data_IF_902451069355
#
_entry.id   IF_902451069355
#
_cell.length_a   1.000
_cell.length_b   1.000
_cell.length_c   1.000
_cell.angle_alpha   90.00
_cell.angle_beta   90.00
_cell.angle_gamma   90.00
#
_symmetry.space_group_name_H-M   'P 1'
#
loop_
_entity.id
_entity.type
_entity.pdbx_description
1 polymer ?
#
# COMPACT_ATOMS: atom_id res chain seq x y z
N UNK A 1 34.18 -32.63 0.27
CA UNK A 1 34.03 -32.09 -0.67
C UNK A 1 32.70 -31.58 -0.29
N UNK A 2 32.56 -29.64 -0.38
CA UNK A 2 31.09 -29.32 0.15
C UNK A 2 30.18 -29.17 -1.97
N UNK A 3 29.68 -30.13 -2.10
CA UNK A 3 28.78 -29.70 -3.14
C UNK A 3 27.95 -28.68 -2.98
N UNK A 4 28.40 -27.73 -4.11
CA UNK A 4 27.11 -26.43 -3.76
C UNK A 4 26.17 -26.87 -4.60
N UNK A 5 25.58 -27.32 -3.52
CA UNK A 5 23.80 -27.20 -3.90
C UNK A 5 23.63 -26.09 -4.75
N UNK A 6 22.91 -26.29 -5.81
CA UNK A 6 22.45 -25.06 -7.06
C UNK A 6 21.25 -24.32 -6.05
N UNK A 7 21.58 -22.91 -5.91
CA UNK A 7 20.53 -22.13 -5.23
C UNK A 7 19.00 -22.73 -5.37
N UNK A 8 18.21 -22.36 -4.51
CA UNK A 8 16.68 -22.21 -4.72
C UNK A 8 16.11 -21.81 -6.07
N UNK A 9 15.41 -21.53 -6.85
CA UNK A 9 15.23 -20.75 -7.86
C UNK A 9 13.48 -20.26 -7.03
N UNK A 10 12.96 -19.11 -6.60
CA UNK A 10 11.94 -18.65 -6.49
C UNK A 10 11.48 -18.00 -7.77
N UNK A 11 10.61 -17.96 -8.18
CA UNK A 11 9.47 -17.24 -8.34
C UNK A 11 7.98 -16.38 -7.94
N UNK A 12 8.37 -15.10 -8.02
CA UNK A 12 7.33 -14.15 -7.17
C UNK A 12 6.28 -13.85 -7.86
N UNK A 13 5.11 -13.98 -7.67
CA UNK A 13 3.81 -13.49 -8.31
C UNK A 13 3.33 -12.58 -7.64
N UNK A 14 3.19 -11.30 -7.50
CA UNK A 14 2.53 -9.88 -6.94
C UNK A 14 2.96 -9.04 -6.53
N UNK A 15 3.05 -8.01 -5.78
CA UNK A 15 3.06 -6.71 -5.68
C UNK A 15 4.05 -6.71 -4.73
N UNK A 16 3.89 -5.39 -3.75
CA UNK A 16 5.35 -5.19 -2.93
C UNK A 16 5.74 -5.92 -1.67
N UNK A 17 4.73 -7.01 -1.23
CA UNK A 17 5.66 -8.02 -0.16
C UNK A 17 6.57 -8.73 -0.92
N UNK A 18 6.16 -9.18 -1.98
CA UNK A 18 7.12 -9.97 -2.65
C UNK A 18 8.17 -9.76 -3.21
N UNK A 19 8.05 -8.31 -3.82
CA UNK A 19 9.30 -7.05 -4.34
C UNK A 19 9.76 -6.98 -3.50
N UNK A 20 9.68 -7.02 -2.03
CA UNK A 20 10.26 -6.83 -0.96
C UNK A 20 11.14 -8.43 -0.62
N UNK A 21 10.70 -8.97 -0.26
CA UNK A 21 11.34 -10.76 -0.19
C UNK A 21 12.29 -10.62 -1.31
N UNK A 22 12.19 -10.59 -2.44
CA UNK A 22 13.22 -10.66 -3.56
C UNK A 22 14.29 -9.60 -3.57
N UNK A 23 14.04 -8.81 -3.08
CA UNK A 23 15.06 -7.92 -2.84
C UNK A 23 16.08 -8.03 -1.86
N UNK A 24 15.36 -8.75 -0.52
CA UNK A 24 16.27 -9.00 0.43
C UNK A 24 17.10 -10.28 0.08
N UNK A 25 16.45 -11.24 -0.31
CA UNK A 25 17.12 -12.52 -0.39
C UNK A 25 17.86 -12.38 -1.84
N UNK A 26 17.82 -11.61 -2.65
CA UNK A 26 19.20 -11.50 -3.81
C UNK A 26 19.87 -10.94 -3.59
N UNK A 27 19.97 -9.95 -2.26
CA UNK A 27 20.91 -8.85 -2.06
C UNK A 27 22.18 -9.52 -0.99
N UNK A 28 21.24 -10.34 -0.11
CA UNK A 28 21.88 -10.91 1.32
C UNK A 28 22.22 -12.59 1.03
N UNK A 29 21.62 -13.07 0.29
CA UNK A 29 21.06 -14.97 0.10
C UNK A 29 21.57 -14.89 -1.32
N UNK A 30 22.38 -14.66 -1.85
CA UNK A 30 22.56 -15.07 -3.51
C UNK A 30 22.70 -16.32 -3.62
N UNK A 31 23.88 -16.92 -2.87
CA UNK A 31 24.16 -18.07 -2.99
C UNK A 31 23.72 -19.26 -2.85
N UNK A 32 22.22 -19.17 -2.03
CA UNK A 32 21.36 -19.98 -1.41
C UNK A 32 20.11 -19.88 -2.16
N UNK A 33 19.53 -18.63 -3.16
CA UNK A 33 18.37 -18.66 -3.18
C UNK A 33 18.31 -17.50 -4.57
N UNK A 34 17.85 -17.94 -5.63
CA UNK A 34 17.61 -16.99 -7.17
C UNK A 34 16.15 -16.69 -7.33
N UNK A 35 15.46 -15.04 -6.57
CA UNK A 35 14.51 -15.06 -6.63
C UNK A 35 14.65 -14.00 -7.69
N UNK A 36 13.03 -14.41 -8.78
CA UNK A 36 12.75 -13.85 -9.77
C UNK A 36 11.49 -13.17 -9.89
N UNK A 37 11.30 -11.69 -9.79
CA UNK A 37 9.52 -11.43 -9.21
C UNK A 37 8.99 -10.89 -10.22
N UNK A 38 7.78 -11.29 -10.69
CA UNK A 38 6.92 -10.22 -11.84
C UNK A 38 5.81 -9.80 -11.23
N UNK A 39 6.10 -8.75 -11.31
CA UNK A 39 5.11 -7.66 -10.88
C UNK A 39 3.59 -7.69 -11.57
N UNK A 40 2.46 -8.45 -10.75
CA UNK A 40 1.37 -8.95 -11.41
C UNK A 40 0.13 -7.93 -10.09
N UNK A 41 -0.95 -7.26 -11.11
CA UNK A 41 -1.83 -6.71 -9.97
C UNK A 41 -3.84 -7.61 -10.38
N UNK A 42 -3.49 -8.48 -11.40
CA UNK A 42 -4.17 -9.11 -11.09
C UNK A 42 -3.95 -10.84 -12.36
N UNK A 43 -4.56 -11.61 -11.70
CA UNK A 43 -4.15 -13.26 -12.16
C UNK A 43 -5.12 -13.24 -13.16
N UNK A 44 -5.97 -12.51 -13.49
CA UNK A 44 -6.83 -12.74 -14.70
C UNK A 44 -6.07 -12.42 -15.84
N UNK A 45 -5.31 -11.12 -15.58
CA UNK A 45 -4.44 -10.58 -16.88
C UNK A 45 -4.02 -12.02 -17.47
N UNK A 46 -3.16 -12.64 -16.92
CA UNK A 46 -2.60 -13.78 -17.98
C UNK A 46 -3.28 -14.86 -18.00
N UNK A 47 -4.23 -14.80 -16.97
CA UNK A 47 -4.77 -16.52 -17.45
C UNK A 47 -6.18 -16.37 -18.27
N UNK A 48 -6.66 -15.25 -18.79
CA UNK A 48 -7.25 -15.31 -19.95
C UNK A 48 -6.82 -14.48 -21.09
N UNK A 49 -5.38 -13.83 -21.47
CA UNK A 49 -4.56 -13.79 -22.19
C UNK A 49 -4.30 -14.96 -22.89
N UNK A 50 -4.77 -14.52 -24.51
CA UNK A 50 -4.38 -15.55 -25.68
C UNK A 50 -3.56 -15.27 -26.40
N UNK A 51 -1.87 -15.28 -26.72
CA UNK A 51 -0.83 -14.50 -27.03
C UNK A 51 -0.77 -15.00 -28.05
N UNK A 52 -0.37 -15.25 -29.42
CA UNK A 52 0.50 -15.42 -30.49
C UNK A 52 1.42 -14.61 -30.23
N UNK A 53 2.87 -15.73 -30.06
CA UNK A 53 4.43 -15.15 -29.49
C UNK A 53 4.34 -13.76 -30.29
N UNK A 54 4.28 -13.16 -31.36
CA UNK A 54 4.76 -12.04 -32.43
C UNK A 54 3.71 -10.98 -32.05
N UNK A 55 2.80 -10.59 -31.01
CA UNK A 55 2.10 -9.47 -31.27
C UNK A 55 2.73 -8.62 -29.32
N UNK A 56 3.47 -9.48 -28.86
CA UNK A 56 3.64 -8.97 -27.58
C UNK A 56 5.24 -7.95 -27.83
N UNK A 57 6.02 -8.42 -28.78
CA UNK A 57 6.90 -7.96 -28.96
C UNK A 57 6.67 -6.37 -29.59
N UNK A 58 5.81 -6.15 -29.96
CA UNK A 58 5.37 -4.63 -30.39
C UNK A 58 5.09 -3.90 -29.28
N UNK A 59 4.64 -4.58 -28.33
CA UNK A 59 3.90 -3.96 -27.25
C UNK A 59 5.29 -3.68 -26.32
N UNK A 60 6.04 -4.53 -26.13
CA UNK A 60 7.13 -4.48 -25.40
C UNK A 60 7.80 -2.71 -25.08
N UNK A 61 7.70 -1.78 -26.40
CA UNK A 61 8.26 -0.51 -25.99
C UNK A 61 7.70 0.16 -25.22
N UNK A 62 6.10 -0.25 -24.54
CA UNK A 62 4.96 0.67 -24.41
C UNK A 62 5.77 0.63 -22.40
N UNK A 63 5.83 2.11 -21.95
CA UNK A 63 6.38 2.16 -20.87
C UNK A 63 5.13 2.22 -19.73
N UNK A 64 5.35 1.39 -19.51
CA UNK A 64 3.84 1.31 -18.24
C UNK A 64 4.44 0.25 -16.85
N UNK A 65 3.34 0.16 -15.85
CA UNK A 65 3.65 -0.58 -14.68
C UNK A 65 1.94 -0.88 -14.35
N UNK A 66 2.41 -2.30 -14.02
CA UNK A 66 3.23 -3.02 -14.54
C UNK A 66 3.75 -3.48 -16.03
N UNK A 67 5.73 -3.40 -15.95
CA UNK A 67 5.51 -4.06 -17.30
C UNK A 67 4.71 -5.11 -18.13
N UNK A 68 4.37 -5.03 -19.44
CA UNK A 68 3.57 -6.03 -20.16
C UNK A 68 4.17 -6.99 -19.92
N UNK A 69 5.45 -7.37 -20.07
CA UNK A 69 5.94 -8.31 -19.81
C UNK A 69 6.13 -9.35 -18.55
N UNK A 70 6.00 -8.46 -17.34
CA UNK A 70 5.35 -9.59 -16.78
C UNK A 70 4.13 -9.74 -16.92
N UNK A 71 2.99 -9.08 -17.17
CA UNK A 71 1.22 -9.44 -17.20
C UNK A 71 1.42 -10.73 -18.10
N UNK A 72 2.29 -11.00 -19.57
CA UNK A 72 1.78 -11.83 -20.44
C UNK A 72 3.18 -13.17 -20.39
N UNK A 73 4.69 -12.62 -19.45
CA UNK A 73 5.61 -13.58 -19.57
C UNK A 73 5.58 -13.94 -18.11
N UNK A 74 4.69 -14.02 -17.28
CA UNK A 74 4.85 -14.15 -16.09
C UNK A 74 5.47 -15.77 -15.82
N UNK A 75 5.18 -16.88 -16.51
CA UNK A 75 4.98 -18.49 -16.00
C UNK A 75 6.70 -18.24 -17.23
N UNK A 76 7.01 -17.76 -17.65
CA UNK A 76 7.99 -17.85 -18.39
C UNK A 76 9.12 -19.22 -17.75
N UNK A 77 9.55 -20.29 -18.31
CA UNK A 77 10.52 -21.38 -17.39
C UNK A 77 10.13 -21.99 -16.10
N UNK A 78 8.82 -21.67 -15.97
CA UNK A 78 8.33 -22.35 -14.37
C UNK A 78 8.96 -23.52 -14.27
N UNK A 79 8.88 -24.27 -15.46
CA UNK A 79 9.65 -25.69 -14.99
C UNK A 79 11.21 -25.55 -14.43
N UNK A 80 11.81 -24.81 -14.60
CA UNK A 80 13.00 -24.44 -13.70
C UNK A 80 12.73 -23.92 -12.49
N UNK A 81 11.77 -23.58 -11.81
CA UNK A 81 11.54 -23.25 -10.51
C UNK A 81 11.30 -24.33 -9.31
N UNK A 82 11.99 -24.00 -7.87
CA UNK A 82 11.52 -24.84 -7.32
C UNK A 82 9.81 -24.57 -6.40
N UNK A 83 10.52 -23.02 -6.12
CA UNK A 83 9.06 -22.37 -5.06
C UNK A 83 8.07 -21.23 -6.35
N UNK A 84 7.09 -21.29 -6.26
CA UNK A 84 6.48 -20.13 -6.21
C UNK A 84 5.58 -19.25 -5.57
N UNK A 85 5.70 -18.39 -4.98
CA UNK A 85 5.34 -17.42 -4.38
C UNK A 85 4.07 -16.41 -4.96
N UNK A 86 3.12 -16.82 -4.70
CA UNK A 86 1.42 -16.12 -5.23
C UNK A 86 0.74 -15.08 -4.04
N UNK A 87 1.12 -13.99 -4.16
CA UNK A 87 0.37 -12.37 -3.27
C UNK A 87 -0.71 -12.93 -3.74
N UNK A 88 -1.40 -12.99 -2.47
CA UNK A 88 -3.10 -12.85 -2.12
C UNK A 88 -3.01 -11.17 -1.88
N UNK A 89 -4.34 -10.56 -2.65
CA UNK A 89 -5.08 -9.27 -3.18
C UNK A 89 -6.27 -9.06 -3.58
N UNK A 90 -6.93 -8.22 -3.36
CA UNK A 90 -7.73 -7.82 -3.83
C UNK A 90 -7.78 -7.11 -5.34
N UNK A 91 -7.73 -8.24 -6.38
CA UNK A 91 -7.56 -8.03 -7.88
C UNK A 91 -7.57 -6.50 -8.62
N UNK A 92 -6.55 -5.59 -9.00
CA UNK A 92 -6.99 -4.09 -9.54
C UNK A 92 -8.06 -4.73 -10.89
N UNK A 93 -8.53 -3.93 -11.37
CA UNK A 93 -9.14 -3.62 -12.62
C UNK A 93 -8.58 -3.66 -13.93
N UNK A 94 -9.27 -4.87 -14.86
CA UNK A 94 -8.72 -5.19 -15.82
C UNK A 94 -8.82 -4.26 -17.53
N UNK A 95 -8.18 -4.16 -18.28
CA UNK A 95 -8.15 -3.62 -19.23
C UNK A 95 -8.18 -4.33 -20.50
N UNK A 96 -8.74 -3.96 -21.48
CA UNK A 96 -8.73 -5.08 -22.78
C UNK A 96 -8.33 -4.51 -24.00
N UNK A 97 -7.10 -5.06 -24.69
CA UNK A 97 -7.05 -4.48 -25.72
C UNK A 97 -7.95 -4.32 -26.91
N UNK A 98 -8.23 -3.74 -28.03
CA UNK A 98 -9.06 -3.58 -28.75
C UNK A 98 -9.36 -4.74 -29.77
N UNK A 99 -8.22 -4.70 -30.51
CA UNK A 99 -8.02 -5.64 -31.86
C UNK A 99 -7.11 -7.08 -31.40
N UNK A 100 -6.80 -7.24 -30.06
CA UNK A 100 -6.13 -8.70 -29.58
C UNK A 100 -7.11 -9.07 -28.69
N UNK A 101 -7.12 -10.67 -28.26
CA UNK A 101 -7.10 -11.47 -27.66
C UNK A 101 -6.08 -10.94 -25.82
N UNK A 102 -5.98 -10.15 -25.64
CA UNK A 102 -4.95 -9.62 -24.43
C UNK A 102 -5.66 -8.51 -23.32
N UNK A 103 -5.29 -9.08 -22.40
CA UNK A 103 -5.74 -8.45 -20.97
C UNK A 103 -4.50 -8.15 -20.13
N UNK A 104 -4.63 -6.63 -19.47
CA UNK A 104 -3.57 -6.20 -18.87
C UNK A 104 -4.11 -5.40 -17.30
N UNK A 105 -3.30 -4.92 -16.43
CA UNK A 105 -3.32 -4.34 -15.22
C UNK A 105 -2.19 -3.18 -15.42
N UNK A 106 -3.04 -1.85 -15.12
CA UNK A 106 -2.14 -1.09 -15.12
C UNK A 106 -2.46 -0.41 -13.72
N UNK A 107 -1.30 0.19 -12.49
CA UNK A 107 -1.27 0.89 -11.28
C UNK A 107 -1.92 2.08 -12.26
N UNK A 108 -1.78 2.85 -13.43
CA UNK A 108 -2.10 4.47 -13.91
C UNK A 108 -2.65 4.31 -15.23
N UNK A 109 -3.57 4.09 -15.78
CA UNK A 109 -3.95 4.24 -17.36
C UNK A 109 -3.79 5.76 -17.89
N UNK A 110 -2.73 5.58 -19.26
CA UNK A 110 -2.44 7.07 -20.15
C UNK A 110 -2.37 6.94 -21.30
N UNK A 111 -2.75 8.03 -21.80
CA UNK A 111 -3.16 8.02 -23.42
C UNK A 111 -1.95 7.34 -24.17
N UNK A 112 -0.88 7.03 -23.88
CA UNK A 112 0.00 5.62 -24.45
C UNK A 112 -0.80 4.59 -24.69
N UNK A 113 -1.00 3.91 -23.41
CA UNK A 113 -1.73 3.03 -22.87
C UNK A 113 -3.45 3.16 -24.10
N UNK A 114 -3.91 4.20 -24.47
CA UNK A 114 -5.21 3.99 -24.78
C UNK A 114 -4.98 3.83 -26.38
N UNK A 115 -3.55 4.93 -26.78
CA UNK A 115 -3.27 4.87 -28.18
C UNK A 115 -3.01 3.55 -28.65
N UNK A 116 -2.02 2.91 -27.84
CA UNK A 116 -1.54 1.15 -28.11
C UNK A 116 -2.74 0.52 -28.24
N UNK A 117 -4.10 0.68 -27.96
CA UNK A 117 -5.16 -0.22 -27.83
C UNK A 117 -6.08 -0.88 -27.31
N UNK A 118 -5.69 -0.53 -25.21
CA UNK A 118 -6.22 -0.96 -24.40
C UNK A 118 -6.74 0.12 -23.95
N UNK A 119 -8.07 -0.51 -23.41
CA UNK A 119 -9.56 -0.07 -23.14
C UNK A 119 -10.19 -0.68 -21.47
N UNK A 120 -10.24 0.56 -20.47
CA UNK A 120 -11.10 -0.15 -19.20
C UNK A 120 -11.91 -1.50 -19.53
N UNK A 121 -12.14 -2.60 -18.66
CA UNK A 121 -13.27 -2.88 -18.57
C UNK A 121 -14.14 -2.82 -17.81
N UNK A 122 -14.86 -2.22 -18.25
CA UNK A 122 -16.21 -2.27 -17.23
C UNK A 122 -16.34 -3.54 -15.73
N UNK A 123 -15.74 -2.90 -14.99
CA UNK A 123 -15.82 -3.91 -13.79
C UNK A 123 -16.84 -3.17 -13.09
N UNK A 124 -18.60 -4.07 -12.75
CA UNK A 124 -19.24 -3.99 -11.91
C UNK A 124 -18.78 -3.60 -10.50
N UNK A 125 -19.32 -2.86 -9.80
CA UNK A 125 -18.95 -2.48 -8.06
C UNK A 125 -19.25 -3.70 -8.15
N UNK A 126 -18.34 -5.64 -7.38
CA UNK A 126 -18.50 -6.54 -6.67
C UNK A 126 -18.76 -6.27 -5.06
N UNK A 127 -19.68 -7.18 -4.55
CA UNK A 127 -19.51 -7.36 -3.08
C UNK A 127 -18.55 -7.75 -2.79
N UNK A 128 -17.66 -7.50 -1.39
CA UNK A 128 -16.75 -8.36 -0.63
C UNK A 128 -16.59 -9.38 -1.12
N UNK A 129 -17.97 -10.28 -1.18
CA UNK A 129 -17.91 -12.03 -1.43
C UNK A 129 -18.32 -12.46 -2.90
N UNK A 130 -18.47 -11.49 -3.75
CA UNK A 130 -18.28 -12.31 -5.21
C UNK A 130 -16.95 -11.84 -5.48
N UNK A 131 -16.38 -10.81 -5.11
CA UNK A 131 -14.53 -10.50 -5.63
C UNK A 131 -14.26 -11.65 -4.75
N UNK A 132 -14.12 -12.19 -3.64
CA UNK A 132 -13.43 -13.30 -3.27
C UNK A 132 -13.85 -14.81 -3.21
N UNK A 133 -15.19 -15.11 -4.26
CA UNK A 133 -15.67 -16.04 -5.58
C UNK A 133 -14.71 -15.92 -6.73
N UNK A 134 -14.86 -14.80 -6.98
CA UNK A 134 -14.19 -14.84 -8.26
C UNK A 134 -12.40 -15.06 -8.19
N UNK A 135 -11.91 -14.40 -7.10
CA UNK A 135 -10.25 -14.74 -6.76
C UNK A 135 -9.90 -16.11 -6.29
N UNK A 136 -10.87 -17.05 -5.58
CA UNK A 136 -10.57 -18.12 -5.71
C UNK A 136 -10.35 -19.05 -6.53
N UNK A 137 -11.56 -18.56 -7.27
CA UNK A 137 -11.45 -19.88 -8.88
C UNK A 137 -10.43 -19.32 -9.91
N UNK A 138 -10.04 -18.06 -9.50
CA UNK A 138 -8.76 -17.43 -10.16
C UNK A 138 -7.63 -18.08 -10.14
N UNK A 139 -7.54 -18.02 -8.75
CA UNK A 139 -6.22 -18.64 -8.00
C UNK A 139 -6.04 -20.30 -8.55
N UNK A 140 -7.26 -20.95 -8.16
CA UNK A 140 -7.32 -22.41 -8.80
C UNK A 140 -6.80 -22.66 -9.79
N UNK A 141 -7.69 -21.92 -10.59
CA UNK A 141 -7.03 -22.39 -12.28
C UNK A 141 -5.65 -21.59 -12.36
N UNK A 142 -5.23 -20.78 -11.71
CA UNK A 142 -3.11 -20.39 -11.82
C UNK A 142 -2.51 -21.61 -11.44
N UNK A 143 -3.14 -22.53 -9.78
CA UNK A 143 -2.20 -23.32 -9.20
C UNK A 143 -2.14 -24.79 -10.44
N UNK A 144 -3.42 -24.49 -10.99
CA UNK A 144 -3.57 -25.94 -11.82
C UNK A 144 -3.27 -25.89 -13.18
N UNK A 145 -2.82 -24.36 -13.84
CA UNK A 145 -1.55 -24.06 -14.64
C UNK A 145 0.12 -24.67 -14.46
N UNK A 146 -0.17 -23.95 -13.09
CA UNK A 146 1.16 -24.29 -12.27
C UNK A 146 1.93 -25.57 -12.33
N UNK A 147 0.77 -26.52 -11.84
CA UNK A 147 1.20 -27.88 -11.84
C UNK A 147 0.80 -28.44 -13.12
N UNK A 148 0.28 -28.33 -13.98
CA UNK A 148 0.34 -28.81 -15.73
C UNK A 148 1.81 -28.66 -15.69
N UNK A 149 2.24 -27.33 -15.86
CA UNK A 149 3.52 -27.16 -16.46
C UNK A 149 5.32 -27.67 -15.24
N UNK A 150 4.65 -27.72 -14.10
CA UNK A 150 5.59 -28.53 -13.18
C UNK A 150 5.05 -29.18 -11.96
N UNK A 151 5.05 -30.28 -11.87
CA UNK A 151 4.20 -31.24 -10.86
C UNK A 151 5.14 -31.00 -9.45
N UNK A 152 6.11 -30.87 -9.41
CA UNK A 152 6.87 -30.63 -8.43
C UNK A 152 7.45 -29.55 -7.64
N UNK A 153 6.77 -27.98 -8.15
CA UNK A 153 6.79 -27.01 -7.57
C UNK A 153 6.34 -27.05 -6.38
N UNK A 154 6.90 -26.16 -5.09
CA UNK A 154 6.38 -26.12 -4.10
C UNK A 154 5.16 -24.20 -4.17
N UNK A 155 4.26 -23.99 -3.82
CA UNK A 155 3.68 -22.76 -3.80
C UNK A 155 3.18 -22.67 -2.38
N UNK A 156 3.93 -21.29 -2.50
CA UNK A 156 3.46 -20.34 -0.84
C UNK A 156 2.72 -19.28 -1.53
N UNK A 157 1.37 -19.53 -0.95
CA UNK A 157 0.60 -18.06 -1.04
C UNK A 157 0.86 -17.05 -0.12
N UNK A 158 1.02 -15.87 -0.16
CA UNK A 158 1.44 -14.73 0.50
C UNK A 158 0.64 -13.88 1.27
N UNK A 159 -0.38 -13.80 1.96
CA UNK A 159 -0.66 -12.69 2.32
C UNK A 159 -0.02 -11.42 3.20
N UNK A 160 0.23 -10.27 2.92
CA UNK A 160 1.21 -9.16 3.08
C UNK A 160 0.24 -8.38 3.93
N UNK A 161 -0.92 -8.61 4.18
CA UNK A 161 -1.98 -7.42 4.91
C UNK A 161 -3.07 -7.79 5.70
N UNK A 162 -3.22 -6.70 6.57
CA UNK A 162 -4.15 -7.01 7.70
C UNK A 162 -5.42 -7.56 7.29
N UNK A 163 -5.87 -8.34 7.99
CA UNK A 163 -7.90 -8.48 7.39
C UNK A 163 -8.18 -7.79 8.36
N UNK A 164 -9.54 -7.47 7.69
CA UNK A 164 -10.25 -6.51 8.67
C UNK A 164 -10.27 -7.10 10.01
N UNK A 165 -10.42 -6.65 11.29
CA UNK A 165 -10.47 -6.69 12.43
C UNK A 165 -12.24 -6.37 12.93
N UNK A 166 -13.06 -7.14 13.77
CA UNK A 166 -14.21 -6.71 13.55
C UNK A 166 -14.75 -5.74 14.85
N UNK A 167 -13.80 -5.67 15.84
CA UNK A 167 -14.21 -5.05 17.03
C UNK A 167 -13.27 -3.55 16.77
N UNK A 168 -12.59 -3.18 15.19
CA UNK A 168 -11.79 -2.21 15.09
C UNK A 168 -12.11 -2.18 13.44
N UNK A 169 -13.26 -2.21 13.13
CA UNK A 169 -13.66 -1.99 11.59
C UNK A 169 -12.86 -0.65 10.56
N UNK A 170 -11.65 0.19 11.60
CA UNK A 170 -10.73 0.45 10.74
C UNK A 170 -9.28 0.28 11.12
N UNK A 171 -9.28 -0.91 11.12
CA UNK A 171 -7.95 -1.57 10.99
C UNK A 171 -8.27 -2.70 10.24
N UNK A 172 -7.58 -3.20 9.11
CA UNK A 172 -7.33 -3.96 8.06
C UNK A 172 -8.55 -4.28 6.98
N UNK A 173 -8.58 -4.80 5.89
CA UNK A 173 -9.16 -4.93 4.86
C UNK A 173 -10.32 -5.62 4.63
N UNK A 174 -11.64 -5.05 4.64
CA UNK A 174 -12.65 -6.02 4.37
C UNK A 174 -12.82 -6.88 3.13
N UNK A 175 -11.63 -6.49 2.27
CA UNK A 175 -12.03 -7.63 0.91
C UNK A 175 -11.27 -8.57 1.25
N UNK A 176 -9.73 -8.24 1.70
CA UNK A 176 -9.04 -9.15 1.95
C UNK A 176 -9.09 -10.17 2.76
N UNK A 177 -9.84 -9.88 4.20
CA UNK A 177 -11.14 -10.75 4.97
C UNK A 177 -11.87 -11.32 4.08
N UNK A 178 -13.01 -11.18 3.54
CA UNK A 178 -13.62 -12.09 2.38
C UNK A 178 -12.64 -13.19 1.76
N UNK A 179 -11.65 -12.53 0.64
CA UNK A 179 -10.80 -13.58 0.17
C UNK A 179 -9.80 -14.67 0.87
N UNK A 180 -9.47 -14.31 2.19
CA UNK A 180 -8.68 -15.53 2.96
C UNK A 180 -9.63 -16.12 3.53
N UNK A 181 -10.95 -15.81 3.93
CA UNK A 181 -12.10 -16.69 4.58
C UNK A 181 -12.58 -17.58 3.61
N UNK A 182 -12.78 -17.39 2.25
CA UNK A 182 -12.90 -17.71 0.88
C UNK A 182 -11.57 -19.01 0.91
N UNK A 183 -10.31 -18.32 0.96
CA UNK A 183 -9.05 -19.41 0.25
C UNK A 183 -9.26 -20.61 1.23
N UNK A 184 -9.14 -20.47 2.56
CA UNK A 184 -9.60 -21.21 3.79
C UNK A 184 -10.49 -22.76 3.55
N UNK A 185 -11.51 -22.40 2.57
CA UNK A 185 -12.49 -23.25 2.76
C UNK A 185 -11.84 -23.64 1.32
N UNK A 186 -10.96 -23.79 0.55
CA UNK A 186 -10.71 -24.75 -0.58
C UNK A 186 -9.77 -25.58 -0.23
N UNK A 187 -10.20 -26.99 -1.29
CA UNK A 187 -9.55 -28.38 -0.57
C UNK A 187 -7.63 -27.90 -1.19
N UNK A 188 -7.83 -27.26 -1.70
CA UNK A 188 -6.21 -26.31 -2.06
C UNK A 188 -5.36 -26.28 -1.31
N UNK A 189 -5.81 -25.43 -0.37
CA UNK A 189 -5.09 -25.43 0.70
C UNK A 189 -4.68 -26.29 1.83
N UNK A 190 -4.86 -27.77 1.32
CA UNK A 190 -4.41 -28.94 1.87
C UNK A 190 -4.00 -29.86 1.05
N UNK A 191 -3.06 -29.68 -0.47
CA UNK A 191 -2.57 -30.03 -0.89
C UNK A 191 -1.32 -30.16 -0.78
N UNK A 192 -0.71 -31.44 -1.10
CA UNK A 192 0.66 -31.77 -0.60
C UNK A 192 1.60 -30.57 -1.70
N UNK A 193 2.95 -30.03 -0.58
CA UNK A 193 3.43 -28.75 -1.30
C UNK A 193 3.08 -27.42 -1.53
N UNK A 194 1.66 -27.24 -0.42
CA UNK A 194 1.04 -25.88 -0.49
C UNK A 194 1.16 -25.67 0.39
N UNK A 195 1.39 -23.78 0.87
CA UNK A 195 1.41 -23.14 2.32
C UNK A 195 0.97 -21.63 2.38
N UNK A 196 0.85 -21.58 3.19
CA UNK A 196 0.10 -20.26 3.52
C UNK A 196 0.53 -19.59 4.49
N UNK A 197 1.26 -18.55 3.97
CA UNK A 197 2.15 -17.19 4.91
C UNK A 197 1.03 -16.08 5.23
N UNK A 198 0.77 -16.01 6.22
CA UNK A 198 -0.55 -15.09 6.29
C UNK A 198 -0.07 -14.15 7.29
N UNK A 199 -0.08 -12.47 7.49
CA UNK A 199 0.52 -11.69 8.14
C UNK A 199 -0.10 -11.51 9.42
N UNK A 200 -1.61 -12.01 9.21
CA UNK A 200 -2.35 -12.35 10.86
C UNK A 200 -2.06 -12.96 11.33
N UNK A 201 -1.25 -14.22 11.27
CA UNK A 201 -1.24 -15.36 12.42
C UNK A 201 0.50 -15.38 12.41
N UNK A 202 1.17 -13.93 11.69
CA UNK A 202 2.56 -13.71 12.23
C UNK A 202 2.32 -12.43 13.46
N UNK A 203 1.38 -11.41 13.11
CA UNK A 203 1.54 -10.32 14.18
C UNK A 203 0.49 -11.33 15.71
N UNK A 204 -0.63 -12.31 15.80
CA UNK A 204 -1.19 -12.86 16.23
C UNK A 204 -0.18 -13.59 16.96
N UNK A 205 0.71 -13.96 17.16
CA UNK A 205 1.68 -14.61 17.16
C UNK A 205 2.55 -13.31 18.77
N UNK A 206 3.12 -12.69 17.61
CA UNK A 206 3.70 -11.79 18.42
C UNK A 206 3.09 -10.66 19.42
N UNK A 207 1.71 -10.54 19.07
CA UNK A 207 1.13 -10.45 19.81
C UNK A 207 1.00 -10.98 21.31
N UNK A 208 0.63 -11.83 21.21
CA UNK A 208 0.41 -13.16 22.39
C UNK A 208 1.88 -13.33 23.16
N UNK A 209 3.53 -12.71 22.55
CA UNK A 209 4.07 -12.92 23.53
C UNK A 209 4.72 -11.49 23.41
N UNK A 210 4.13 -10.51 23.28
CA UNK A 210 4.37 -9.16 23.81
C UNK A 210 5.80 -8.66 23.19
N UNK A 211 5.63 -9.09 21.75
CA UNK A 211 7.04 -8.62 21.19
C UNK A 211 6.79 -7.60 20.11
N UNK A 212 5.69 -7.75 19.66
CA UNK A 212 5.01 -6.93 18.90
C UNK A 212 3.37 -6.45 18.91
N UNK A 213 3.02 -5.62 18.46
CA UNK A 213 1.56 -4.96 18.50
C UNK A 213 1.25 -4.31 17.23
N UNK A 214 -0.26 -4.48 16.99
CA UNK A 214 0.13 -4.33 15.15
C UNK A 214 -0.34 -3.41 14.53
N UNK A 215 -0.55 -1.72 15.91
CA UNK A 215 -0.45 -0.09 16.00
C UNK A 215 1.09 -0.04 15.62
N UNK A 216 2.28 -0.53 16.12
CA UNK A 216 3.52 -0.74 15.67
C UNK A 216 4.37 -1.16 14.54
N UNK A 217 3.49 -2.31 14.56
CA UNK A 217 3.92 -2.98 13.40
C UNK A 217 3.28 -2.40 12.29
N UNK A 218 2.13 -1.79 12.16
CA UNK A 218 1.38 -1.03 10.99
C UNK A 218 1.37 0.33 11.20
N UNK A 219 1.97 1.41 11.57
CA UNK A 219 2.34 2.88 12.38
C UNK A 219 1.09 3.46 11.68
N UNK A 220 1.04 3.83 10.04
CA UNK A 220 0.71 5.03 9.84
C UNK A 220 -0.56 4.79 9.51
N UNK A 221 -0.95 6.24 9.72
CA UNK A 221 -2.48 6.69 9.20
C UNK A 221 -2.29 7.76 8.19
N UNK A 222 -4.21 7.21 7.89
CA UNK A 222 -5.22 8.02 6.71
C UNK A 222 -6.08 7.98 6.56
N UNK A 223 -6.77 8.95 6.08
CA UNK A 223 -8.13 9.44 5.93
C UNK A 223 -7.88 8.28 5.11
N UNK A 224 -9.24 7.99 4.88
CA UNK A 224 -10.30 7.05 4.14
C UNK A 224 -11.39 7.40 3.63
N UNK A 225 -11.48 7.27 2.76
CA UNK A 225 -12.41 8.06 1.71
C UNK A 225 -12.99 6.74 0.29
N UNK A 226 -14.17 7.56 0.13
CA UNK A 226 -14.85 6.63 -1.42
C UNK A 226 -14.25 7.26 -2.77
N UNK A 227 -13.97 6.84 -4.09
CA UNK A 227 -13.41 7.30 -4.78
C UNK A 227 -14.36 8.64 -5.30
N UNK A 228 -15.56 8.91 -4.90
CA UNK A 228 -16.44 10.52 -4.96
C UNK A 228 -16.30 11.19 -3.51
N UNK A 229 -14.64 10.87 -2.76
CA UNK A 229 -14.47 11.89 -2.06
C UNK A 229 -15.11 11.90 -0.61
N UNK A 230 -16.05 10.82 -0.39
CA UNK A 230 -16.74 10.62 0.89
C UNK A 230 -15.96 10.28 1.84
N UNK A 231 -15.17 10.68 3.19
CA UNK A 231 -14.67 10.20 4.09
C UNK A 231 -15.64 9.07 4.89
N UNK A 232 -14.26 8.40 5.14
CA UNK A 232 -15.22 7.47 6.13
C UNK A 232 -14.83 6.94 7.38
N UNK A 233 -13.57 7.91 7.48
CA UNK A 233 -12.71 8.06 8.88
C UNK A 233 -11.49 8.01 8.64
N UNK A 234 -10.53 8.19 9.90
CA UNK A 234 -9.41 7.88 10.16
C UNK A 234 -9.52 6.25 10.40
N UNK A 235 -8.02 5.90 9.20
CA UNK A 235 -7.70 4.54 8.93
C UNK A 235 -6.24 4.48 9.58
N UNK A 236 -6.13 2.74 9.48
CA UNK A 236 -4.67 2.69 9.50
C UNK A 236 -4.23 1.63 8.62
N UNK A 237 -2.92 2.36 7.85
CA UNK A 237 -2.45 1.69 6.62
C UNK A 237 -1.80 0.50 7.37
N UNK A 238 -2.85 -0.82 6.94
CA UNK A 238 -2.18 -2.29 7.38
C UNK A 238 -1.91 -3.05 6.61
N UNK A 239 -1.05 -2.03 5.48
CA UNK A 239 -0.40 -2.89 4.21
C UNK A 239 1.01 -2.38 4.31
N UNK A 240 1.49 -1.52 4.86
CA UNK A 240 3.14 -1.16 4.71
C UNK A 240 3.10 -1.32 6.19
N UNK A 241 4.23 -2.64 6.25
CA UNK A 241 4.66 -2.88 7.90
C UNK A 241 6.25 -2.15 8.08
N UNK A 242 6.54 -2.18 9.19
CA UNK A 242 8.27 -1.77 9.83
C UNK A 242 9.13 -2.87 9.09
N UNK A 243 10.37 -2.38 9.22
CA UNK A 243 11.10 -3.38 8.94
C UNK A 243 11.49 -4.70 9.52
N UNK A 244 11.53 -3.92 10.52
CA UNK A 244 11.53 -6.05 11.83
C UNK A 244 10.23 -6.42 11.42
N UNK A 245 9.15 -6.04 11.51
CA UNK A 245 8.25 -7.11 10.95
C UNK A 245 8.02 -7.77 9.37
N UNK A 246 8.88 -7.34 8.53
CA UNK A 246 9.26 -7.48 7.30
C UNK A 246 10.03 -8.82 7.02
N UNK A 247 11.16 -8.57 7.82
CA UNK A 247 12.48 -9.57 8.49
C UNK A 247 11.69 -10.24 9.10
N UNK A 248 11.03 -10.57 9.50
CA UNK A 248 10.12 -12.14 10.47
C UNK A 248 9.17 -12.78 9.83
N UNK A 249 8.65 -11.86 9.30
CA UNK A 249 7.96 -12.23 7.79
C UNK A 249 8.85 -13.18 6.80
N UNK A 250 9.47 -12.73 6.50
CA UNK A 250 10.55 -13.45 5.92
C UNK A 250 11.25 -14.77 5.90
N UNK A 251 11.11 -14.58 7.70
CA UNK A 251 12.05 -15.81 8.45
C UNK A 251 11.12 -17.09 8.11
N UNK A 252 9.51 -16.51 8.28
CA UNK A 252 8.29 -17.50 7.79
C UNK A 252 8.13 -18.24 6.82
N UNK A 253 8.69 -17.38 5.81
CA UNK A 253 8.51 -17.58 4.39
C UNK A 253 9.60 -18.67 4.53
N UNK A 254 10.65 -18.18 4.87
CA UNK A 254 12.03 -19.03 4.51
C UNK A 254 12.03 -20.52 5.24
N UNK A 255 11.33 -20.45 6.45
CA UNK A 255 10.60 -21.97 7.30
C UNK A 255 9.74 -22.83 6.39
N UNK A 256 9.01 -22.25 5.68
CA UNK A 256 7.83 -22.66 5.09
C UNK A 256 8.55 -23.30 3.92
N UNK A 257 9.71 -22.81 3.37
CA UNK A 257 10.64 -23.80 2.25
C UNK A 257 11.31 -24.45 2.78
N UNK A 258 11.70 -24.61 4.18
CA UNK A 258 12.36 -25.50 4.60
C UNK A 258 11.65 -26.82 5.14
N UNK A 259 10.13 -26.30 5.17
CA UNK A 259 8.86 -26.96 5.68
C UNK A 259 8.93 -28.56 4.68
N UNK A 260 9.23 -27.83 3.21
CA UNK A 260 8.83 -28.57 1.76
C UNK A 260 10.49 -29.52 1.64
N UNK A 261 11.89 -29.37 2.92
CA UNK A 261 12.60 -29.96 2.51
C UNK A 261 13.53 -29.54 1.86
N UNK A 262 13.30 -28.09 1.59
CA UNK A 262 14.19 -27.23 0.60
C UNK A 262 15.42 -26.43 1.81
N UNK A 263 16.66 -26.28 1.30
CA UNK A 263 17.81 -25.47 2.22
C UNK A 263 17.43 -24.21 2.12
N UNK A 264 16.81 -24.00 2.94
CA UNK A 264 16.58 -22.31 2.72
C UNK A 264 17.56 -21.53 3.93
N UNK A 265 17.64 -20.06 3.71
CA UNK A 265 18.19 -19.60 4.39
C UNK A 265 17.36 -19.44 5.65
N UNK A 266 18.74 -18.93 6.65
CA UNK A 266 17.89 -18.73 7.79
C UNK A 266 18.06 -17.15 8.58
N UNK A 267 17.27 -16.50 8.15
CA UNK A 267 17.14 -15.01 8.54
C UNK A 267 17.50 -14.45 9.78
N UNK A 268 18.48 -13.96 9.74
CA UNK A 268 18.83 -13.45 11.20
C UNK A 268 18.23 -12.31 11.48
N UNK A 269 17.20 -12.60 12.70
CA UNK A 269 15.89 -11.77 13.12
C UNK A 269 16.78 -10.80 14.24
N UNK A 270 16.70 -9.41 13.60
CA UNK A 270 16.94 -8.59 15.22
C UNK A 270 15.39 -8.43 16.28
N UNK A 271 15.81 -8.67 17.37
CA UNK A 271 15.38 -8.31 18.64
C UNK A 271 14.49 -7.24 18.50
N UNK A 272 13.19 -7.58 18.74
CA UNK A 272 12.48 -6.01 18.56
C UNK A 272 12.36 -4.76 19.24
N UNK A 273 12.87 -3.98 19.16
CA UNK A 273 12.97 -2.54 19.87
C UNK A 273 11.26 -2.86 20.35
N UNK A 274 11.36 -3.36 21.78
CA UNK A 274 9.48 -3.30 22.58
C UNK A 274 9.97 -2.26 23.53
N UNK A 275 9.33 -1.00 23.05
CA UNK A 275 9.11 -0.03 23.67
C UNK A 275 8.35 0.05 24.57
N UNK A 276 7.22 -0.92 24.61
CA UNK A 276 6.53 -0.79 25.57
C UNK A 276 6.03 -2.32 25.52
N UNK A 277 5.79 -3.26 27.21
CA UNK A 277 5.48 -4.26 27.65
C UNK A 277 3.47 -4.16 27.80
N UNK A 278 2.88 -3.23 27.67
CA UNK A 278 1.42 -3.29 27.97
C UNK A 278 0.59 -3.69 26.84
N UNK A 279 -0.32 -5.14 27.25
CA UNK A 279 -1.19 -5.47 26.38
C UNK A 279 -2.11 -4.74 25.48
N UNK A 280 -2.57 -3.93 26.20
CA UNK A 280 -3.88 -2.73 25.02
C UNK A 280 -3.62 -1.64 24.62
N UNK A 281 -3.71 -1.06 23.64
CA UNK A 281 -3.25 -0.07 23.13
C UNK A 281 -3.77 1.13 23.77
N UNK A 282 -4.85 1.26 24.43
CA UNK A 282 -5.15 2.62 25.40
C UNK A 282 -4.10 2.82 27.00
N UNK A 283 -3.59 1.56 27.13
CA UNK A 283 -2.64 1.59 28.26
C UNK A 283 -1.41 2.09 27.94
N UNK A 284 -0.80 1.60 26.66
CA UNK A 284 0.20 1.89 25.96
C UNK A 284 0.40 3.28 25.82
N UNK A 285 -0.35 3.83 24.89
CA UNK A 285 -0.94 5.45 24.89
C UNK A 285 -0.75 6.17 26.53
N UNK A 286 -1.19 5.89 27.21
CA UNK A 286 -1.40 6.09 28.44
C UNK A 286 -0.26 6.02 29.35
N UNK A 287 1.02 5.22 29.14
CA UNK A 287 2.20 5.17 29.45
C UNK A 287 3.24 5.98 28.67
N UNK A 288 2.71 5.67 27.53
CA UNK A 288 4.14 6.43 26.83
C UNK A 288 3.70 7.77 27.40
N UNK A 289 2.45 8.76 27.57
CA UNK A 289 2.36 9.87 27.95
C UNK A 289 2.52 10.13 29.41
N UNK A 290 2.69 9.35 30.22
CA UNK A 290 3.25 9.48 31.88
C UNK A 290 4.59 9.61 31.48
N UNK A 291 5.45 9.12 30.51
CA UNK A 291 6.88 8.92 30.87
C UNK A 291 7.62 10.53 30.60
N UNK A 292 8.20 11.00 31.55
CA UNK A 292 8.67 12.57 31.61
C UNK A 292 9.40 13.33 30.17
N UNK A 293 9.63 11.86 29.41
CA UNK A 293 10.36 12.78 28.08
C UNK A 293 9.82 12.69 26.90
N UNK A 294 8.49 11.90 26.97
CA UNK A 294 7.67 11.81 25.68
C UNK A 294 7.12 12.96 25.02
N UNK A 295 7.36 14.45 25.30
CA UNK A 295 7.12 15.79 24.92
C UNK A 295 8.12 16.57 24.53
N UNK A 296 9.30 16.28 25.32
CA UNK A 296 10.38 16.66 25.17
C UNK A 296 11.15 16.69 24.09
N UNK A 297 11.20 15.42 23.32
CA UNK A 297 12.17 14.57 22.50
C UNK A 297 11.35 14.93 20.87
N UNK A 298 10.19 15.15 20.49
CA UNK A 298 9.39 15.03 19.70
C UNK A 298 9.82 15.42 18.06
N UNK A 299 10.67 17.17 18.13
CA UNK A 299 11.01 17.92 17.10
C UNK A 299 11.66 16.85 16.32
N UNK A 300 13.01 16.13 16.86
CA UNK A 300 14.05 15.69 15.94
C UNK A 300 13.60 14.13 15.95
N UNK A 301 12.82 13.62 16.41
CA UNK A 301 11.71 12.34 16.29
C UNK A 301 11.11 12.20 15.45
N UNK A 302 10.38 13.22 14.78
CA UNK A 302 9.24 12.78 13.28
C UNK A 302 10.07 13.43 12.13
N UNK A 303 11.23 12.90 12.40
CA UNK A 303 12.09 12.80 10.87
C UNK A 303 11.23 11.59 10.10
N UNK A 304 11.58 10.28 11.46
CA UNK A 304 10.49 9.29 11.18
C UNK A 304 9.04 9.23 10.62
N UNK A 305 8.32 8.75 9.17
CA UNK A 305 6.70 9.26 9.53
C UNK A 305 5.96 8.01 10.77
N UNK A 306 7.14 6.95 10.57
CA UNK A 306 6.23 6.02 11.82
C UNK A 306 6.71 6.36 12.94
N UNK A 307 7.03 6.61 13.72
CA UNK A 307 7.12 7.54 14.99
C UNK A 307 6.25 8.54 15.26
N UNK A 308 6.20 9.79 13.82
CA UNK A 308 5.02 10.43 14.04
C UNK A 308 3.58 9.69 13.91
N UNK A 309 3.16 9.25 12.99
CA UNK A 309 1.81 8.20 12.98
C UNK A 309 1.39 7.89 14.09
N UNK A 310 2.52 6.80 15.11
CA UNK A 310 2.39 6.25 16.29
C UNK A 310 2.02 7.33 17.19
N UNK A 311 2.84 8.13 17.50
CA UNK A 311 2.35 9.63 18.57
C UNK A 311 1.29 10.34 17.83
N UNK A 312 0.38 10.11 16.92
CA UNK A 312 -0.87 11.10 16.89
C UNK A 312 -1.76 9.83 16.89
N UNK A 313 -1.36 8.34 16.90
CA UNK A 313 -2.31 7.83 17.17
C UNK A 313 -2.73 7.98 18.75
N UNK A 314 -1.89 8.02 19.38
CA UNK A 314 -1.57 7.84 20.66
C UNK A 314 -2.18 9.32 21.49
N UNK A 315 -1.99 10.13 20.79
CA UNK A 315 -2.48 11.35 20.98
C UNK A 315 -3.93 11.45 20.99
N UNK A 316 -4.62 10.70 20.10
CA UNK A 316 -6.15 10.64 19.45
C UNK A 316 -6.77 9.87 21.03
N UNK A 317 -6.19 8.65 21.26
CA UNK A 317 -6.74 7.89 22.22
C UNK A 317 -6.60 8.14 23.39
N UNK A 318 -6.05 9.14 23.89
CA UNK A 318 -5.91 9.73 25.01
C UNK A 318 -6.52 11.06 25.02
N UNK A 319 -6.76 11.87 23.90
CA UNK A 319 -7.37 13.16 24.05
C UNK A 319 -6.01 14.10 24.84
N UNK A 320 -5.14 13.97 24.46
CA UNK A 320 -3.74 14.66 25.19
C UNK A 320 -3.36 15.80 24.07
N UNK A 321 -4.03 16.82 25.16
CA UNK A 321 -4.24 18.52 24.65
C UNK A 321 -2.53 18.70 24.51
N UNK A 322 -1.45 18.72 24.95
CA UNK A 322 -0.57 19.12 24.73
C UNK A 322 0.44 18.32 23.53
N UNK A 323 -0.20 16.94 22.96
CA UNK A 323 0.77 16.23 22.27
C UNK A 323 -0.14 16.77 20.75
N UNK A 324 -1.24 17.39 21.31
CA UNK A 324 -1.91 18.39 19.94
C UNK A 324 -1.45 19.42 19.55
N UNK A 325 -0.65 20.30 21.08
CA UNK A 325 -0.41 21.39 20.75
C UNK A 325 0.99 21.40 19.75
N UNK A 326 1.87 20.15 20.12
CA UNK A 326 2.87 19.52 19.34
C UNK A 326 3.08 19.04 17.89
N UNK A 327 2.13 18.55 17.86
CA UNK A 327 1.26 18.21 16.12
C UNK A 327 1.10 19.50 15.66
N UNK A 328 0.36 20.65 15.83
CA UNK A 328 -0.06 21.43 15.60
C UNK A 328 1.41 22.58 15.19
N UNK A 329 2.29 22.60 16.24
CA UNK A 329 3.33 23.33 15.51
C UNK A 329 4.30 22.62 14.91
N UNK A 330 4.13 20.94 14.92
CA UNK A 330 4.72 20.63 13.64
C UNK A 330 3.99 20.65 12.31
N UNK A 331 2.25 20.83 12.12
CA UNK A 331 1.68 20.84 10.73
C UNK A 331 2.37 22.48 10.29
N UNK A 332 2.66 23.30 11.24
CA UNK A 332 2.85 24.96 10.85
C UNK A 332 4.09 24.69 10.08
N UNK A 333 5.28 24.23 10.84
CA UNK A 333 6.51 24.54 10.16
C UNK A 333 6.34 23.01 8.96
N UNK A 334 6.01 22.13 8.81
CA UNK A 334 6.13 21.50 7.57
C UNK A 334 5.59 22.27 6.71
N UNK A 335 3.74 23.36 6.72
CA UNK A 335 3.37 24.03 5.67
C UNK A 335 4.65 25.02 5.43
N UNK A 336 5.30 25.53 6.21
CA UNK A 336 6.40 26.75 5.86
C UNK A 336 7.51 26.02 4.97
N UNK A 337 7.98 24.73 5.47
CA UNK A 337 8.96 23.89 4.81
C UNK A 337 8.96 23.23 3.38
N UNK A 338 7.48 22.47 3.50
CA UNK A 338 7.50 21.14 2.46
C UNK A 338 6.30 21.11 1.51
N UNK A 339 6.14 20.95 0.34
CA UNK A 339 7.53 20.43 -0.14
C UNK A 339 8.35 21.36 -0.68
N UNK A 340 9.60 21.49 -0.31
CA UNK A 340 10.51 22.16 -1.11
C UNK A 340 11.05 21.69 -2.46
N UNK A 341 10.89 20.45 -2.98
CA UNK A 341 11.01 19.76 -3.85
C UNK A 341 10.38 19.29 -4.10
N UNK A 342 10.38 18.32 -5.43
CA UNK A 342 9.71 17.04 -5.99
C UNK A 342 9.65 15.93 -5.25
N UNK A 343 11.21 15.53 -4.55
CA UNK A 343 11.38 14.37 -3.66
C UNK A 343 10.50 14.38 -2.86
N UNK A 344 9.88 15.50 -2.14
CA UNK A 344 9.67 15.71 -0.87
C UNK A 344 8.12 15.21 -0.65
N UNK A 345 7.46 15.16 -2.09
CA UNK A 345 6.39 14.65 -2.24
C UNK A 345 6.33 12.99 -2.01
N UNK A 346 7.25 12.24 -2.24
CA UNK A 346 7.30 10.87 -1.99
C UNK A 346 7.59 10.92 -0.94
N UNK A 347 9.13 11.52 0.04
CA UNK A 347 9.58 11.06 0.98
C UNK A 347 9.24 11.99 1.95
N UNK A 348 8.11 12.66 2.15
CA UNK A 348 7.02 13.16 3.12
C UNK A 348 5.64 13.17 3.23
N UNK A 349 5.58 11.82 2.26
CA UNK A 349 4.16 11.32 1.93
C UNK A 349 2.71 10.75 3.06
N UNK A 350 3.98 9.72 3.61
CA UNK A 350 3.26 9.49 5.10
C UNK A 350 3.03 10.51 6.74
N UNK A 351 4.08 11.79 6.11
CA UNK A 351 3.88 12.94 7.21
C UNK A 351 2.67 13.35 6.75
N UNK A 352 2.87 13.95 5.74
CA UNK A 352 1.02 14.27 5.48
C UNK A 352 -0.18 13.97 5.63
N UNK A 353 -0.23 12.89 5.09
CA UNK A 353 -1.69 11.66 5.77
C UNK A 353 -1.72 11.51 7.06
N UNK A 354 -0.49 11.59 7.46
CA UNK A 354 -0.86 11.65 9.24
C UNK A 354 -1.92 13.04 9.83
N UNK A 355 -1.29 13.85 9.31
CA UNK A 355 -1.08 15.69 9.29
C UNK A 355 -2.73 15.92 9.20
N UNK A 356 -3.20 15.63 7.84
CA UNK A 356 -4.21 15.56 7.58
C UNK A 356 -5.70 14.70 8.29
N UNK A 357 -5.15 13.10 8.57
CA UNK A 357 -6.03 12.60 9.56
C UNK A 357 -6.23 13.45 10.75
N UNK A 358 -5.12 13.68 11.40
CA UNK A 358 -5.06 14.89 12.56
C UNK A 358 -5.83 16.34 12.36
N UNK A 359 -6.08 16.24 11.20
CA UNK A 359 -6.49 18.03 11.11
C UNK A 359 -8.64 17.63 10.94
N UNK A 360 -8.18 16.17 10.27
CA UNK A 360 -10.17 15.79 9.73
C UNK A 360 -10.43 15.32 11.53
N UNK A 361 -9.63 14.76 12.20
CA UNK A 361 -10.14 14.58 14.01
C UNK A 361 -10.66 15.72 14.91
N UNK A 362 -9.38 16.49 14.83
CA UNK A 362 -9.37 17.45 16.24
C UNK A 362 -9.76 18.40 15.52
N UNK A 363 -10.57 18.90 14.27
CA UNK A 363 -10.43 20.55 13.67
C UNK A 363 -9.37 21.19 14.09
N UNK A 364 -8.57 21.44 14.66
CA UNK A 364 -8.02 22.63 14.49
C UNK A 364 -7.78 23.59 14.09
N UNK A 365 -7.67 24.63 13.81
CA UNK A 365 -7.51 26.35 12.93
C UNK A 365 -6.52 26.01 12.69
N UNK A 366 -6.67 25.69 10.82
CA UNK A 366 -4.80 25.11 10.18
C UNK A 366 -5.27 24.86 8.93
N UNK A 367 -6.80 25.80 8.70
CA UNK A 367 -6.88 25.69 7.00
C UNK A 367 -6.14 26.32 6.50
N UNK A 368 -5.43 27.59 6.91
CA UNK A 368 -4.50 28.47 5.95
C UNK A 368 -3.15 27.76 5.51
N UNK A 369 -3.07 26.75 6.63
CA UNK A 369 -1.84 25.79 6.72
C UNK A 369 -1.68 25.02 5.43
N UNK A 370 -3.15 24.53 5.86
CA UNK A 370 -3.03 22.96 4.65
C UNK A 370 -3.41 23.47 2.84
N UNK A 371 -4.15 24.99 2.80
CA UNK A 371 -4.07 25.45 1.73
C UNK A 371 -2.92 25.64 1.00
N UNK A 372 -1.58 26.50 2.07
CA UNK A 372 -0.25 26.23 2.02
C UNK A 372 0.42 25.70 1.63
N UNK A 373 0.34 24.77 1.64
CA UNK A 373 1.30 23.33 1.38
C UNK A 373 0.45 22.87 -0.13
N UNK A 374 -1.13 23.11 -0.26
CA UNK A 374 -1.39 22.57 -1.41
C UNK A 374 -1.26 23.95 -2.40
N UNK A 375 -0.61 25.33 -2.53
CA UNK A 375 -0.23 25.88 -3.15
C UNK A 375 1.03 25.40 -3.02
N UNK A 376 1.83 24.97 -2.54
CA UNK A 376 3.48 25.16 -2.72
C UNK A 376 3.36 23.73 -3.60
N UNK A 377 2.69 22.79 -3.33
CA UNK A 377 2.94 21.23 -4.47
C UNK A 377 2.66 22.43 -6.20
N UNK A 378 1.23 23.24 -6.16
CA UNK A 378 1.47 23.80 -7.38
C UNK A 378 2.27 24.63 -7.97
N UNK A 379 3.26 25.45 -7.68
CA UNK A 379 4.30 25.87 -7.71
C UNK A 379 5.94 25.46 -7.41
N UNK A 380 5.52 24.30 -7.48
CA UNK A 380 6.68 23.50 -7.80
C UNK A 380 7.02 23.56 -9.61
N UNK A 381 8.34 23.75 -9.69
CA UNK A 381 8.34 23.62 -11.12
C UNK A 381 7.86 21.97 -12.05
N UNK A 382 7.79 22.42 -12.71
CA UNK A 382 7.62 21.01 -13.74
C UNK A 382 7.66 19.87 -13.82
N UNK A 383 9.26 20.26 -14.17
CA UNK A 383 10.07 18.99 -14.47
C UNK A 383 10.35 18.38 -13.06
N UNK A 384 10.61 19.48 -11.53
CA UNK A 384 10.07 18.15 -10.39
C UNK A 384 9.03 18.01 -9.82
N UNK A 385 8.33 18.11 -10.15
CA UNK A 385 6.60 17.40 -10.19
C UNK A 385 6.35 16.71 -11.02
N UNK A 386 6.90 16.35 -12.42
CA UNK A 386 5.90 15.60 -13.14
C UNK A 386 6.64 13.76 -12.87
N UNK A 387 7.73 13.43 -12.36
CA UNK A 387 7.68 12.47 -11.66
C UNK A 387 7.28 11.88 -10.75
N UNK A 388 6.43 12.75 -10.19
CA UNK A 388 6.23 12.70 -8.92
C UNK A 388 4.61 12.96 -8.58
N UNK A 389 3.96 13.09 -9.88
CA UNK A 389 2.95 13.15 -10.05
C UNK A 389 1.95 12.50 -9.02
N UNK A 390 1.82 11.12 -9.24
CA UNK A 390 0.86 10.30 -8.28
C UNK A 390 0.92 10.96 -6.88
N UNK A 391 2.31 10.82 -6.48
CA UNK A 391 2.39 11.96 -5.01
C UNK A 391 1.01 13.14 -4.78
N UNK A 392 1.78 13.75 -6.04
CA UNK A 392 0.98 14.93 -5.96
C UNK A 392 -0.39 15.11 -5.89
N UNK A 393 -0.90 14.22 -6.60
CA UNK A 393 -2.36 14.04 -6.67
C UNK A 393 -2.82 13.73 -5.31
N UNK A 394 -2.07 12.29 -4.91
CA UNK A 394 -2.61 12.17 -3.30
C UNK A 394 -2.56 13.33 -2.11
N UNK A 395 -1.54 14.16 -2.53
CA UNK A 395 -1.41 15.04 -1.49
C UNK A 395 -2.36 15.93 -1.67
N UNK A 396 -2.66 16.10 -2.52
CA UNK A 396 -4.20 17.25 -3.00
C UNK A 396 -5.29 16.87 -2.73
N UNK A 397 -5.61 15.34 -2.84
CA UNK A 397 -6.11 14.77 -2.22
C UNK A 397 -6.62 14.88 -0.77
N UNK A 398 -5.64 14.10 0.16
CA UNK A 398 -5.71 14.37 1.07
C UNK A 398 -6.02 15.66 1.73
N UNK A 399 -5.00 16.49 1.26
CA UNK A 399 -5.74 18.27 1.71
C UNK A 399 -6.90 18.92 1.96
N UNK A 400 -7.23 18.12 0.26
CA UNK A 400 -9.11 19.05 0.24
C UNK A 400 -9.69 17.98 0.90
N UNK A 401 -9.77 16.85 1.14
CA UNK A 401 -10.56 16.19 2.65
C UNK A 401 -10.10 16.42 3.67
N UNK A 402 -8.96 17.04 4.05
CA UNK A 402 -8.73 17.58 5.37
C UNK A 402 -9.60 18.97 5.66
N UNK A 403 -8.86 19.96 4.70
CA UNK A 403 -9.54 21.33 4.62
C UNK A 403 -11.29 21.75 4.51
N UNK A 404 -12.12 20.50 3.82
CA UNK A 404 -13.47 20.50 3.61
C UNK A 404 -13.77 20.48 5.12
N UNK A 405 -13.60 19.70 6.11
CA UNK A 405 -13.55 19.70 6.97
C UNK A 405 -13.31 20.52 7.95
N UNK A 406 -12.53 21.74 7.89
CA UNK A 406 -12.17 22.89 8.51
C UNK A 406 -13.44 23.96 8.15
N UNK A 407 -13.72 24.23 6.86
CA UNK A 407 -14.88 24.70 6.33
C UNK A 407 -15.97 25.45 6.97
N UNK A 408 -16.71 24.91 7.82
CA UNK A 408 -17.61 25.41 8.59
C UNK A 408 -17.57 26.22 10.01
N UNK A 409 -16.05 26.20 10.02
CA UNK A 409 -15.22 27.28 10.98
C UNK A 409 -14.11 28.07 10.93
N UNK A 410 -14.20 28.31 9.31
CA UNK A 410 -13.24 29.35 8.69
C UNK A 410 -13.26 30.59 8.99
N UNK A 411 -12.12 31.37 8.98
CA UNK A 411 -12.82 32.46 9.03
C UNK A 411 -12.70 33.30 7.79
N UNK A 412 -12.53 34.66 7.24
CA UNK A 412 -12.30 35.30 5.89
C UNK A 412 -11.34 34.90 5.70
N UNK A 413 -10.09 35.43 6.63
CA UNK A 413 -8.56 35.30 5.45
C UNK A 413 -8.42 33.81 5.37
N UNK A 414 -8.92 32.52 6.41
CA UNK A 414 -8.57 31.25 5.62
C UNK A 414 -9.46 30.97 4.34
N UNK A 415 -10.57 31.40 4.64
CA UNK A 415 -11.27 31.33 2.97
C UNK A 415 -10.97 31.96 2.11
N UNK A 416 -10.49 33.08 2.20
CA UNK A 416 -9.48 33.42 0.79
C UNK A 416 -8.58 32.87 0.59
N UNK A 417 -7.55 32.51 1.60
CA UNK A 417 -6.49 31.32 1.04
C UNK A 417 -7.07 29.98 0.32
N UNK A 418 -8.22 29.24 0.96
CA UNK A 418 -8.53 28.32 0.22
C UNK A 418 -9.04 28.30 -1.46
N UNK A 419 -10.23 29.82 -1.35
CA UNK A 419 -10.20 30.15 -2.75
C UNK A 419 -9.30 30.21 -4.35
N UNK A 420 -8.42 30.96 -3.26
CA UNK A 420 -6.87 31.15 -4.02
C UNK A 420 -6.25 29.77 -4.46
N UNK A 421 -6.24 28.83 -3.60
CA UNK A 421 -5.85 27.42 -3.36
C UNK A 421 -6.74 26.58 -4.74
N UNK A 422 -8.08 26.52 -4.68
CA UNK A 422 -8.99 25.75 -5.24
C UNK A 422 -8.85 26.18 -6.96
N UNK A 423 -8.82 28.06 -7.10
CA UNK A 423 -8.69 28.41 -8.64
C UNK A 423 -7.12 28.07 -9.19
N UNK A 424 -6.33 27.97 -8.31
CA UNK A 424 -4.80 27.56 -8.85
C UNK A 424 -4.80 26.20 -9.10
N UNK A 425 -5.55 25.71 -8.52
CA UNK A 425 -5.85 24.09 -8.89
C UNK A 425 -6.39 23.77 -10.41
N UNK A 426 -7.64 24.52 -10.55
CA UNK A 426 -8.45 24.66 -11.43
C UNK A 426 -7.82 25.20 -12.72
N UNK A 427 -6.37 26.01 -12.19
CA UNK A 427 -5.96 26.36 -13.40
C UNK A 427 -4.96 25.70 -14.21
N UNK A 428 -4.06 24.75 -12.80
CA UNK A 428 -2.80 24.22 -13.22
C UNK A 428 -2.76 23.29 -14.30
N UNK A 429 -2.82 23.51 -15.50
CA UNK A 429 -2.64 22.98 -17.04
C UNK A 429 -2.40 21.82 -17.13
N UNK A 430 -1.57 21.68 -15.74
CA UNK A 430 -0.55 19.58 -15.80
C UNK A 430 -1.47 19.21 -15.04
N UNK A 431 -1.53 19.51 -14.05
CA UNK A 431 -2.94 18.48 -12.82
C UNK A 431 -4.57 18.77 -13.40
N UNK A 432 -5.05 19.61 -14.17
CA UNK A 432 -6.59 19.45 -14.34
C UNK A 432 -7.15 18.19 -15.12
N UNK A 433 -6.46 18.10 -15.87
CA UNK A 433 -6.58 16.99 -16.64
C UNK A 433 -7.22 15.59 -15.76
N UNK A 434 -6.70 15.62 -14.66
CA UNK A 434 -6.64 14.28 -13.84
C UNK A 434 -7.37 13.83 -13.49
N UNK A 435 -8.08 12.90 -12.64
CA UNK A 435 -9.72 12.80 -12.94
C UNK A 435 -9.59 13.21 -10.46
N UNK A 436 -8.31 12.70 -10.03
CA UNK A 436 -8.49 13.81 -9.13
C UNK A 436 -8.94 14.82 -8.69
N UNK A 437 -8.22 15.68 -9.14
CA UNK A 437 -8.31 17.40 -9.42
C UNK A 437 -9.51 17.64 -10.56
N UNK A 438 -10.25 17.28 -11.07
CA UNK A 438 -11.51 17.20 -11.63
C UNK A 438 -12.48 16.88 -10.50
N UNK A 439 -12.66 16.11 -9.17
CA UNK A 439 -12.84 16.14 -8.39
C UNK A 439 -13.48 16.45 -7.42
N UNK A 440 -12.29 17.15 -6.80
CA UNK A 440 -12.04 17.87 -5.83
C UNK A 440 -12.38 19.66 -6.62
N UNK A 441 -12.27 19.61 -7.14
CA UNK A 441 -13.07 21.09 -7.81
C UNK A 441 -14.68 21.24 -8.32
N UNK A 442 -14.78 20.02 -9.09
CA UNK A 442 -16.55 19.77 -9.07
C UNK A 442 -17.54 19.96 -7.41
N UNK A 443 -16.46 19.26 -6.64
CA UNK A 443 -17.03 19.25 -5.20
C UNK A 443 -16.70 20.72 -4.48
N UNK A 444 -15.69 20.96 -4.72
CA UNK A 444 -15.47 22.72 -3.90
C UNK A 444 -16.63 23.64 -4.72
N UNK A 445 -16.87 23.67 -5.82
CA UNK A 445 -17.68 24.89 -6.71
C UNK A 445 -19.37 24.15 -6.50
N UNK A 446 -19.51 22.73 -6.76
CA UNK A 446 -20.53 22.73 -6.19
C UNK A 446 -21.47 22.88 -4.62
N UNK A 447 -20.50 23.17 -3.95
CA UNK A 447 -20.87 23.42 -2.51
C UNK A 447 -20.99 24.63 -2.00
N UNK A 448 -20.43 25.95 -3.48
CA UNK A 448 -20.66 27.44 -3.17
C UNK A 448 -22.28 27.65 -3.57
N UNK A 449 -22.91 27.05 -4.31
CA UNK A 449 -24.06 26.90 -4.97
C UNK A 449 -24.86 26.54 -3.78
N UNK A 450 -25.07 26.10 -2.91
CA UNK A 450 -25.85 25.86 -1.45
C UNK A 450 -25.68 26.39 -0.62
#
# INVERSE_FOLDING_TARGET
MNTFSSPIRILGLGRCVIGHMAKYLNTHEPDLVSFDHRYLLNYDAYLESASPVGSIDALEAVTCMPPLADQFRALDGIETYDVCAIEIFPPSGLYRHRSEPLFACFESFTDELEAVGFDPLPTPPLSPSDAAERFARTLQRLVETLRKHNQALKIILVNGELTRDSDRPEVGSAAMDAILRKLRTLPLLHEEGIALLDMNRLINQLQRCNAAFFETAFPYLYLSHTPDLEIRGVFRDCKHTTASIRLRFLGEFCALMGGFGLNAPRIALTEPEIAETAPDFLERARRFFAAPTALVQPAHDFEDPRKFSVFVSYAFSTAHQEAYRIIREYLADFAKCHPANGADLKNRFYHLRTLCAFVYSVRPRALADMCRIGLSILALPEKERQPYTNFALLWLTDLYLASRALLPDADHEEMNIYHKWIDALRSDKNLQNHTPVQKIVVDAFGREER
#
